data_IF_737009345218
#
_entry.id   IF_737009345218
#
_cell.length_a   1.000
_cell.length_b   1.000
_cell.length_c   1.000
_cell.angle_alpha   90.00
_cell.angle_beta   90.00
_cell.angle_gamma   90.00
#
_symmetry.space_group_name_H-M   'P 1'
#
loop_
_entity.id
_entity.type
_entity.pdbx_description
1 polymer ?
#
# COMPACT_ATOMS: atom_id res chain seq x y z
N UNK A 1 78.77 -3.13 -5.78
CA UNK A 1 79.44 -2.27 -6.77
C UNK A 1 78.42 -2.46 -8.22
N UNK A 2 78.24 -1.30 -8.46
CA UNK A 2 77.16 -1.07 -10.00
C UNK A 2 75.81 -0.99 -9.56
N UNK A 3 74.99 0.03 -9.36
CA UNK A 3 75.31 1.07 -9.88
C UNK A 3 74.61 1.09 -11.15
N UNK A 4 73.77 1.62 -11.70
CA UNK A 4 72.92 1.41 -12.94
C UNK A 4 71.60 2.89 -12.85
N UNK A 5 72.46 3.77 -13.83
CA UNK A 5 71.77 5.02 -13.91
C UNK A 5 69.99 5.64 -13.92
N UNK A 6 69.12 6.32 -13.26
CA UNK A 6 68.48 7.39 -13.71
C UNK A 6 68.46 7.97 -15.02
N UNK A 7 67.25 7.68 -15.72
CA UNK A 7 66.55 8.27 -16.74
C UNK A 7 65.52 9.17 -16.66
N UNK A 8 65.68 10.54 -16.70
CA UNK A 8 64.34 11.36 -16.22
C UNK A 8 63.65 11.10 -17.11
N UNK A 9 62.10 11.31 -16.66
CA UNK A 9 61.09 12.40 -17.35
C UNK A 9 60.18 13.31 -17.10
N UNK A 10 59.98 14.19 -17.36
CA UNK A 10 59.53 15.08 -16.90
C UNK A 10 58.40 15.46 -16.15
N UNK A 11 58.35 16.65 -15.36
CA UNK A 11 57.44 17.26 -14.68
C UNK A 11 56.02 17.55 -15.31
N UNK A 12 55.01 17.45 -15.00
CA UNK A 12 54.01 18.45 -15.25
C UNK A 12 52.84 18.00 -16.25
N UNK A 13 51.46 17.36 -15.81
CA UNK A 13 50.19 17.57 -16.31
C UNK A 13 49.68 17.63 -15.40
N UNK A 14 48.05 18.37 -15.27
CA UNK A 14 47.29 18.94 -13.93
C UNK A 14 46.14 18.22 -13.60
N UNK A 15 45.76 17.86 -12.29
CA UNK A 15 44.58 17.52 -11.79
C UNK A 15 43.42 18.17 -12.16
N UNK A 16 42.46 16.81 -12.96
CA UNK A 16 41.51 17.02 -13.33
C UNK A 16 40.91 15.91 -12.68
N UNK A 17 39.88 16.37 -11.31
CA UNK A 17 39.01 15.29 -11.10
C UNK A 17 37.46 15.47 -11.67
N UNK A 18 37.02 14.32 -12.38
CA UNK A 18 36.18 14.71 -13.10
C UNK A 18 34.90 14.37 -12.09
N UNK A 19 33.69 15.50 -11.40
CA UNK A 19 32.49 15.42 -10.63
C UNK A 19 31.78 14.22 -12.17
N UNK A 20 31.48 13.39 -11.85
CA UNK A 20 30.54 12.34 -12.41
C UNK A 20 29.19 13.54 -12.32
N UNK A 21 28.74 13.64 -13.73
CA UNK A 21 27.40 13.93 -14.11
C UNK A 21 26.19 13.36 -13.87
N UNK A 22 25.57 13.81 -12.75
CA UNK A 22 24.19 13.50 -13.06
C UNK A 22 23.41 13.33 -13.61
N UNK A 23 23.08 11.76 -14.12
CA UNK A 23 22.41 11.33 -15.39
C UNK A 23 20.76 11.70 -14.86
N UNK A 24 20.30 12.58 -15.89
CA UNK A 24 19.28 12.73 -15.80
C UNK A 24 18.24 11.40 -15.76
N UNK A 25 17.35 10.69 -14.39
CA UNK A 25 16.27 9.84 -15.21
C UNK A 25 15.29 9.84 -16.31
N UNK A 26 15.49 8.82 -16.58
CA UNK A 26 14.41 8.82 -18.50
C UNK A 26 13.09 8.95 -18.13
N UNK A 27 13.31 10.49 -18.30
CA UNK A 27 11.72 11.07 -18.38
C UNK A 27 10.61 10.30 -19.55
N UNK A 28 9.84 9.33 -18.94
CA UNK A 28 9.36 8.59 -20.11
C UNK A 28 8.51 9.53 -21.38
N UNK A 29 8.68 8.90 -22.55
CA UNK A 29 8.12 9.50 -23.87
C UNK A 29 6.48 10.41 -23.47
N UNK A 30 6.49 11.37 -23.21
CA UNK A 30 4.85 11.46 -23.41
C UNK A 30 4.27 10.68 -24.28
N UNK A 31 4.05 9.68 -24.59
CA UNK A 31 3.71 9.20 -25.76
C UNK A 31 1.93 10.26 -26.26
N UNK A 32 2.04 11.36 -26.67
CA UNK A 32 0.89 11.49 -27.38
C UNK A 32 -0.14 10.36 -27.80
N UNK A 33 -1.11 10.12 -27.76
CA UNK A 33 -2.04 9.35 -27.66
C UNK A 33 -2.44 9.68 -29.45
N UNK A 34 -1.18 8.67 -30.14
CA UNK A 34 -1.36 7.73 -31.51
C UNK A 34 -2.46 6.88 -31.49
N UNK A 35 -3.93 7.51 -32.63
CA UNK A 35 -5.04 6.53 -32.83
C UNK A 35 -4.32 5.26 -32.75
N UNK A 36 -4.32 4.45 -32.28
CA UNK A 36 -3.83 2.81 -32.48
C UNK A 36 -4.16 2.33 -33.41
N UNK A 37 -3.35 1.67 -34.82
CA UNK A 37 -4.10 1.14 -36.05
C UNK A 37 -4.96 0.29 -35.67
N UNK A 38 -6.11 0.01 -36.44
CA UNK A 38 -7.17 -0.98 -36.09
C UNK A 38 -6.47 -2.46 -36.42
N UNK A 39 -6.59 -3.03 -34.84
CA UNK A 39 -5.59 -4.44 -34.88
C UNK A 39 -4.74 -4.57 -33.57
N UNK A 40 -3.95 -3.51 -33.51
CA UNK A 40 -3.38 -3.53 -32.22
C UNK A 40 -3.57 -3.41 -30.62
N UNK A 41 -3.78 -4.73 -30.00
CA UNK A 41 -4.42 -4.78 -28.52
C UNK A 41 -2.78 -3.93 -27.89
N UNK A 42 -2.94 -2.94 -27.39
CA UNK A 42 -2.27 -2.45 -26.33
C UNK A 42 -2.45 -3.29 -24.85
N UNK A 43 -1.30 -4.08 -25.01
CA UNK A 43 -1.07 -4.40 -23.44
C UNK A 43 -1.62 -4.12 -22.15
N UNK A 44 -2.22 -4.89 -21.94
CA UNK A 44 -3.11 -3.52 -20.41
C UNK A 44 -2.04 -4.17 -19.33
N UNK A 45 -1.24 -3.08 -18.88
CA UNK A 45 -0.61 -2.96 -17.73
C UNK A 45 -1.04 -3.05 -16.18
N UNK A 46 -0.82 -3.38 -15.34
CA UNK A 46 -1.38 -3.47 -14.17
C UNK A 46 -0.84 -2.60 -13.81
N UNK A 47 -1.92 -2.02 -12.51
CA UNK A 47 -1.87 -0.47 -11.71
C UNK A 47 -0.89 -0.54 -10.66
N UNK A 48 -0.56 0.17 -10.20
CA UNK A 48 0.52 0.49 -9.33
C UNK A 48 0.06 -0.04 -8.20
N UNK A 49 0.63 -0.98 -7.29
CA UNK A 49 0.02 -1.63 -5.91
C UNK A 49 -0.91 -2.78 -6.73
N UNK A 50 -1.09 -3.27 -7.96
CA UNK A 50 -1.96 -4.46 -7.91
C UNK A 50 -1.29 -5.81 -7.44
N UNK A 51 -1.92 -6.16 -6.87
CA UNK A 51 -1.21 -8.28 -6.68
C UNK A 51 -2.34 -9.11 -7.14
N UNK A 52 -1.58 -10.12 -7.59
CA UNK A 52 -2.37 -11.30 -8.29
C UNK A 52 -3.50 -11.84 -7.25
N UNK A 53 -4.38 -12.47 -7.64
CA UNK A 53 -5.05 -12.76 -6.91
C UNK A 53 -4.23 -14.46 -7.08
N UNK A 54 -4.38 -15.06 -5.39
CA UNK A 54 -3.98 -16.34 -5.20
C UNK A 54 -4.20 -17.09 -4.25
N UNK A 55 -4.87 -18.50 -3.84
CA UNK A 55 -5.20 -19.03 -3.10
C UNK A 55 -3.89 -19.19 -1.91
N UNK A 56 -4.21 -19.65 -0.62
CA UNK A 56 -3.43 -20.09 0.21
C UNK A 56 -3.68 -21.73 0.05
N UNK A 57 -2.36 -22.13 0.18
CA UNK A 57 -2.11 -24.19 0.23
C UNK A 57 -2.63 -24.36 1.82
N UNK A 58 -2.55 -23.55 3.11
CA UNK A 58 -2.32 -23.69 4.20
C UNK A 58 -2.53 -22.50 5.45
N UNK A 59 -3.50 -22.64 6.52
CA UNK A 59 -4.04 -21.73 7.39
C UNK A 59 -2.67 -20.97 7.68
N UNK A 60 -1.11 -21.77 7.54
CA UNK A 60 0.19 -21.10 8.03
C UNK A 60 0.33 -19.98 6.83
N UNK A 61 0.42 -20.24 5.79
CA UNK A 61 0.84 -19.42 4.44
C UNK A 61 -0.55 -18.22 4.93
N UNK A 62 -2.17 -18.53 5.06
CA UNK A 62 -2.73 -17.35 5.21
C UNK A 62 -2.36 -16.17 6.55
N UNK A 63 -2.07 -16.78 7.08
CA UNK A 63 -1.97 -16.09 8.61
C UNK A 63 -0.53 -15.49 8.26
N UNK A 64 1.02 -15.87 7.46
CA UNK A 64 1.85 -14.96 7.01
C UNK A 64 1.24 -13.56 6.07
N UNK A 65 0.55 -13.95 4.95
CA UNK A 65 -0.40 -13.03 4.19
C UNK A 65 -0.89 -11.95 5.11
N UNK A 66 -1.94 -12.15 6.28
CA UNK A 66 -2.77 -11.77 6.75
C UNK A 66 -1.46 -10.72 7.96
N UNK A 67 -0.50 -11.10 7.78
CA UNK A 67 0.38 -10.17 9.00
C UNK A 67 1.34 -9.66 8.08
N UNK A 68 1.61 -9.58 6.97
CA UNK A 68 2.12 -9.22 5.82
C UNK A 68 1.03 -7.67 5.36
N UNK A 69 0.08 -7.83 4.88
CA UNK A 69 -1.12 -7.06 4.83
C UNK A 69 -1.35 -5.96 6.16
N UNK A 70 -1.33 -6.91 7.26
CA UNK A 70 -1.39 -5.94 8.19
C UNK A 70 -0.24 -5.48 8.60
N UNK A 71 0.80 -5.18 8.69
CA UNK A 71 2.43 -4.51 8.35
C UNK A 71 1.79 -3.15 7.57
N UNK A 72 1.56 -3.76 6.34
CA UNK A 72 1.58 -2.50 5.23
C UNK A 72 0.31 -1.52 5.38
N UNK A 73 -0.69 -1.63 5.91
CA UNK A 73 -1.97 -0.88 6.22
C UNK A 73 -0.67 0.19 7.71
N UNK A 74 -0.36 -0.76 8.14
CA UNK A 74 -0.09 0.44 9.35
C UNK A 74 1.27 1.26 8.95
N UNK A 75 2.18 0.75 8.07
CA UNK A 75 2.83 1.76 7.59
C UNK A 75 1.99 2.81 6.55
N UNK A 76 1.54 2.61 5.82
CA UNK A 76 0.79 3.76 5.15
C UNK A 76 -0.36 4.62 5.78
N UNK A 77 -0.30 3.91 7.02
CA UNK A 77 -1.63 5.41 7.87
C UNK A 77 -0.80 6.33 7.75
N UNK A 78 0.31 6.75 7.99
CA UNK A 78 0.60 8.26 7.74
C UNK A 78 0.56 9.25 6.58
N UNK A 79 0.97 8.16 4.96
CA UNK A 79 0.30 8.97 4.16
C UNK A 79 -1.40 8.84 3.53
N UNK A 80 -2.06 7.92 4.08
CA UNK A 80 -3.35 8.21 4.06
C UNK A 80 -3.63 8.90 4.68
N UNK A 81 -3.34 9.86 5.82
CA UNK A 81 -3.91 11.28 6.47
C UNK A 81 -3.40 11.99 5.98
N UNK A 82 -2.14 12.13 5.11
CA UNK A 82 -1.66 13.05 4.41
C UNK A 82 -2.53 12.93 2.83
N UNK A 83 -2.90 11.74 2.53
CA UNK A 83 -3.09 11.53 0.93
C UNK A 83 -5.02 12.37 1.09
N UNK A 84 -5.43 12.44 2.14
CA UNK A 84 -6.96 12.53 2.21
C UNK A 84 -7.28 13.78 3.25
N UNK A 85 -6.36 14.03 3.59
CA UNK A 85 -6.48 15.95 4.47
C UNK A 85 -7.60 15.09 5.62
N UNK A 86 -7.09 14.10 6.16
CA UNK A 86 -7.97 13.62 7.27
C UNK A 86 -7.66 14.56 8.61
N UNK A 87 -8.76 14.80 9.41
CA UNK A 87 -8.62 16.04 10.61
C UNK A 87 -8.86 14.36 11.83
N UNK A 88 -7.86 13.67 11.62
CA UNK A 88 -7.56 12.31 12.68
C UNK A 88 -6.08 12.27 12.45
N UNK A 89 -5.62 11.61 13.87
CA UNK A 89 -3.96 11.40 13.91
C UNK A 89 -3.89 10.05 13.21
N UNK A 90 -2.84 9.79 12.69
CA UNK A 90 -2.70 8.43 12.15
C UNK A 90 -2.04 7.14 13.16
N UNK A 91 -2.20 7.43 14.45
CA UNK A 91 -2.63 6.22 15.36
C UNK A 91 -4.39 6.04 15.86
N UNK A 92 -5.13 6.65 15.02
CA UNK A 92 -6.80 6.60 14.82
C UNK A 92 -6.94 5.53 13.67
N UNK A 93 -6.18 5.68 12.62
CA UNK A 93 -5.81 5.09 11.53
C UNK A 93 -5.43 3.08 11.79
N UNK A 94 -4.61 3.61 12.40
CA UNK A 94 -3.61 2.25 13.31
C UNK A 94 -4.39 1.40 13.47
N UNK A 95 -5.45 1.90 14.95
CA UNK A 95 -6.52 1.67 15.72
C UNK A 95 -7.27 0.87 15.03
N UNK A 96 -7.83 1.59 13.98
CA UNK A 96 -9.14 1.26 13.15
C UNK A 96 -8.88 -0.05 12.22
N UNK A 97 -7.74 -0.02 11.84
CA UNK A 97 -7.19 -1.30 10.83
C UNK A 97 -6.98 -2.66 11.93
N UNK A 98 -6.20 -1.77 13.12
CA UNK A 98 -6.48 -3.26 14.36
C UNK A 98 -7.88 -3.89 14.39
N UNK A 99 -8.96 -2.68 14.45
CA UNK A 99 -10.27 -3.35 14.99
C UNK A 99 -10.93 -4.27 13.84
N UNK A 100 -10.58 -3.83 12.06
CA UNK A 100 -11.04 -4.64 11.33
C UNK A 100 -10.28 -5.69 11.26
N UNK A 101 -9.26 -5.89 11.83
CA UNK A 101 -8.56 -7.44 11.22
C UNK A 101 -8.76 -8.56 12.93
N UNK A 102 -9.48 -7.96 13.84
CA UNK A 102 -10.03 -8.22 14.80
C UNK A 102 -11.32 -9.01 14.52
N UNK A 103 -12.23 -8.29 14.33
CA UNK A 103 -13.15 -8.65 13.82
C UNK A 103 -13.79 -9.96 12.97
N UNK A 104 -12.51 -10.31 12.30
CA UNK A 104 -11.96 -11.35 11.29
C UNK A 104 -11.50 -12.17 12.25
N UNK A 105 -10.78 -12.20 13.53
CA UNK A 105 -9.86 -13.08 14.37
C UNK A 105 -10.34 -14.47 14.23
N UNK A 106 -11.45 -15.05 14.60
CA UNK A 106 -12.37 -16.41 14.59
C UNK A 106 -12.47 -17.18 12.98
N UNK A 107 -12.41 -16.45 11.97
CA UNK A 107 -12.45 -17.00 10.82
C UNK A 107 -11.33 -18.57 10.55
N UNK A 108 -12.06 -19.71 10.76
CA UNK A 108 -11.21 -20.66 10.62
C UNK A 108 -11.21 -21.20 9.03
N UNK A 109 -12.01 -20.91 8.28
CA UNK A 109 -12.31 -21.94 7.06
C UNK A 109 -11.19 -20.75 5.98
N UNK A 110 -10.46 -21.62 5.14
CA UNK A 110 -8.97 -21.08 4.44
C UNK A 110 -9.99 -20.43 3.24
N UNK A 111 -11.24 -20.54 2.29
CA UNK A 111 -11.58 -20.27 1.34
C UNK A 111 -12.23 -18.55 1.86
N UNK A 112 -12.64 -18.45 3.31
CA UNK A 112 -13.19 -17.28 3.58
C UNK A 112 -11.98 -16.33 3.48
N UNK A 113 -10.83 -16.94 4.63
CA UNK A 113 -9.36 -16.32 5.08
C UNK A 113 -9.16 -15.37 3.49
N UNK A 114 -8.67 -16.08 2.42
CA UNK A 114 -8.37 -16.25 1.06
C UNK A 114 -9.39 -14.19 0.37
N UNK A 115 -10.90 -14.93 0.55
CA UNK A 115 -11.35 -13.72 -0.28
C UNK A 115 -11.13 -12.53 1.02
N UNK A 116 -10.89 -12.78 2.31
CA UNK A 116 -11.02 -11.59 3.26
C UNK A 116 -9.88 -11.06 2.94
N UNK A 117 -8.58 -11.92 2.51
CA UNK A 117 -7.13 -11.55 2.31
C UNK A 117 -6.96 -10.41 0.89
N UNK A 118 -8.05 -10.87 -0.09
CA UNK A 118 -8.36 -10.04 -1.17
C UNK A 118 -8.36 -9.13 -1.39
N UNK A 119 -10.02 -8.48 -0.45
CA UNK A 119 -10.68 -7.72 -0.74
C UNK A 119 -9.97 -6.93 0.53
N UNK A 120 -8.85 -7.13 1.63
CA UNK A 120 -8.44 -6.22 2.32
C UNK A 120 -7.10 -5.58 1.52
N UNK A 121 -6.57 -6.31 0.03
CA UNK A 121 -5.64 -5.47 -0.76
C UNK A 121 -6.40 -4.67 -2.21
N UNK A 122 -7.31 -5.27 -2.15
CA UNK A 122 -8.09 -4.06 -3.22
C UNK A 122 -8.36 -2.61 -2.15
N UNK A 123 -9.27 -3.16 -1.20
CA UNK A 123 -9.33 -1.57 -0.54
C UNK A 123 -8.11 -0.98 0.07
N UNK A 124 -6.71 -1.48 0.14
CA UNK A 124 -5.70 -0.77 0.40
C UNK A 124 -5.31 0.49 -1.18
N UNK A 125 -5.50 -0.48 -2.11
CA UNK A 125 -5.09 -0.28 -3.30
C UNK A 125 -5.72 0.61 -4.16
N UNK A 126 -7.59 0.85 -3.30
CA UNK A 126 -8.63 1.77 -3.68
C UNK A 126 -7.88 3.19 -2.91
N UNK A 127 -7.21 2.88 -1.62
CA UNK A 127 -7.51 4.19 -1.06
C UNK A 127 -5.78 4.71 -1.68
N UNK A 128 -4.79 3.72 -1.69
CA UNK A 128 -3.70 4.57 -2.22
C UNK A 128 -3.33 4.70 -3.38
N UNK A 129 -4.69 4.59 -4.41
CA UNK A 129 -4.70 5.39 -5.65
C UNK A 129 -5.32 6.28 -6.03
N UNK A 130 -5.94 6.84 -4.56
CA UNK A 130 -7.19 7.47 -4.66
C UNK A 130 -8.37 7.47 -5.49
N UNK A 131 -8.66 6.19 -5.44
CA UNK A 131 -10.21 6.33 -6.13
C UNK A 131 -11.15 6.27 -5.20
N UNK A 132 -10.77 5.77 -4.25
CA UNK A 132 -11.64 6.27 -3.08
C UNK A 132 -11.94 7.84 -2.43
N UNK A 133 -12.89 8.66 -2.08
CA UNK A 133 -13.05 9.86 -1.52
C UNK A 133 -13.05 9.56 -0.22
N UNK A 134 -12.74 10.78 0.85
CA UNK A 134 -12.49 10.90 1.82
C UNK A 134 -13.80 10.24 2.78
N UNK A 135 -15.11 10.49 2.71
CA UNK A 135 -16.35 10.29 2.92
C UNK A 135 -16.56 8.40 3.41
N UNK A 136 -15.77 7.77 2.22
CA UNK A 136 -15.37 6.63 2.43
C UNK A 136 -14.53 6.04 3.76
N UNK A 137 -13.39 6.74 3.68
CA UNK A 137 -12.66 6.43 4.44
C UNK A 137 -13.30 6.72 5.86
N UNK A 138 -13.73 7.74 6.27
CA UNK A 138 -14.75 8.17 7.42
C UNK A 138 -15.53 7.46 7.46
N UNK A 139 -16.51 6.80 6.71
CA UNK A 139 -17.54 5.68 7.18
C UNK A 139 -16.72 4.53 7.67
N UNK A 140 -15.46 4.00 8.16
CA UNK A 140 -15.04 3.67 9.08
C UNK A 140 -15.11 4.04 10.45
N UNK A 141 -15.30 5.21 10.64
CA UNK A 141 -15.02 6.03 11.98
C UNK A 141 -16.44 6.60 11.89
N UNK A 142 -17.31 6.72 12.05
CA UNK A 142 -18.81 6.83 12.00
C UNK A 142 -19.78 6.10 12.96
N UNK A 143 -18.82 5.58 14.12
CA UNK A 143 -19.00 5.22 15.41
C UNK A 143 -19.76 3.56 14.76
N UNK A 144 -19.67 2.32 15.29
CA UNK A 144 -19.87 1.44 15.68
C UNK A 144 -21.71 1.33 15.64
N UNK A 145 -21.73 1.47 14.06
CA UNK A 145 -23.60 2.09 13.69
C UNK A 145 -24.42 1.17 14.22
N UNK A 146 -23.92 -0.37 14.14
CA UNK A 146 -24.46 -1.67 14.51
C UNK A 146 -24.16 -2.35 16.19
N UNK A 147 -23.29 -1.83 16.44
CA UNK A 147 -23.12 -2.37 17.96
C UNK A 147 -23.49 -1.85 19.31
N UNK A 148 -23.09 -0.10 18.88
CA UNK A 148 -24.00 0.14 20.26
C UNK A 148 -25.40 0.29 21.01
N UNK A 149 -26.01 0.78 19.60
CA UNK A 149 -27.84 0.31 19.50
C UNK A 149 -28.47 -1.02 20.01
N UNK A 150 -27.51 -2.20 19.49
CA UNK A 150 -28.10 -3.22 19.41
C UNK A 150 -27.37 -3.82 20.50
N UNK A 151 -26.73 -3.03 21.27
CA UNK A 151 -26.20 -3.99 22.82
C UNK A 151 -26.93 -2.98 23.87
N UNK A 152 -28.18 -1.93 23.33
CA UNK A 152 -28.77 -1.55 24.57
C UNK A 152 -29.57 -3.11 25.20
N UNK A 153 -29.85 -2.96 26.32
CA UNK A 153 -30.40 -3.46 27.55
C UNK A 153 -32.07 -4.18 26.76
N UNK A 154 -32.28 -5.19 26.75
CA UNK A 154 -33.75 -5.42 26.58
C UNK A 154 -34.98 -4.79 26.49
N UNK A 155 -34.74 -4.23 27.52
CA UNK A 155 -35.87 -3.08 27.94
C UNK A 155 -36.11 -1.98 27.19
N UNK A 156 -34.83 -1.22 26.90
CA UNK A 156 -34.60 -0.18 26.13
C UNK A 156 -34.63 -0.79 24.88
N UNK A 157 -34.46 -1.67 24.30
CA UNK A 157 -34.66 -2.23 22.94
C UNK A 157 -36.48 -2.47 22.57
N UNK A 158 -36.77 -2.89 23.46
CA UNK A 158 -38.16 -3.60 23.65
C UNK A 158 -39.13 -1.85 23.74
N UNK A 159 -38.99 -0.62 24.44
CA UNK A 159 -39.12 0.54 24.60
C UNK A 159 -38.91 1.35 23.22
N UNK A 160 -38.33 1.07 22.96
CA UNK A 160 -37.54 1.61 21.64
C UNK A 160 -38.06 0.87 19.96
N UNK A 161 -39.14 -0.20 20.23
CA UNK A 161 -39.44 -0.55 19.29
C UNK A 161 -38.47 -1.31 18.39
N UNK A 162 -36.85 -1.68 18.92
CA UNK A 162 -35.77 -1.85 17.91
C UNK A 162 -35.63 -3.40 18.52
N UNK A 163 -36.27 -4.41 17.19
CA UNK A 163 -35.87 -5.60 17.54
C UNK A 163 -34.47 -6.36 17.52
#
# INVERSE_FOLDING_TARGET
MHSVARSLRPVGARLAHSIPAIQPSSTAPATTPQPAAPGEYVESQATHLAVYSRASTDINDARLRSLALYRQWLRKADEIVALYYLELPASAIRQRVRQEFEKNRYVTDLGTLDILLWKGHLDLQETLNLWKQKTHIMRYFEQGQFGDARKAPFMDRFLNGRN
#
